data_IF_460097134837
#
_entry.id   IF_460097134837
#
_cell.length_a   1.000
_cell.length_b   1.000
_cell.length_c   1.000
_cell.angle_alpha   90.00
_cell.angle_beta   90.00
_cell.angle_gamma   90.00
#
_symmetry.space_group_name_H-M   'P 1'
#
loop_
_entity.id
_entity.type
_entity.pdbx_description
1 polymer ?
#
# COMPACT_ATOMS: atom_id res chain seq x y z
N UNK A 1 -2.36 0.34 32.30
CA UNK A 1 -1.69 1.90 31.65
C UNK A 1 -1.46 0.96 30.56
N UNK A 2 -1.76 1.39 29.41
CA UNK A 2 -1.61 0.88 27.85
C UNK A 2 -0.20 1.99 27.25
N UNK A 3 1.30 1.95 27.29
CA UNK A 3 1.98 2.83 26.30
C UNK A 3 1.74 2.97 25.35
N UNK A 4 1.58 3.95 24.35
CA UNK A 4 1.63 4.55 23.20
C UNK A 4 3.07 4.67 22.98
N UNK A 5 3.80 4.27 21.94
CA UNK A 5 5.14 4.62 21.68
C UNK A 5 5.30 6.31 20.86
N UNK A 6 6.93 6.33 20.91
CA UNK A 6 6.68 7.57 19.92
C UNK A 6 6.82 7.12 18.61
N UNK A 7 6.05 8.46 17.85
CA UNK A 7 5.67 8.08 16.63
C UNK A 7 4.73 7.23 16.12
N UNK A 8 3.58 7.32 16.90
CA UNK A 8 2.95 6.00 17.04
C UNK A 8 1.54 7.26 16.16
N UNK A 9 0.79 6.82 15.27
CA UNK A 9 -0.37 6.93 14.34
C UNK A 9 -1.65 6.00 14.71
N UNK A 10 -2.58 7.09 14.90
CA UNK A 10 -3.87 6.68 15.21
C UNK A 10 -5.15 7.02 14.07
N UNK A 11 -6.04 5.58 13.40
CA UNK A 11 -6.84 5.38 12.64
C UNK A 11 -8.02 5.82 13.48
N UNK A 12 -9.08 6.56 13.20
CA UNK A 12 -10.25 6.32 13.83
C UNK A 12 -11.42 5.48 12.78
N UNK A 13 -12.04 4.51 13.79
CA UNK A 13 -13.19 3.27 12.85
C UNK A 13 -14.39 3.75 13.35
N UNK A 14 -15.01 3.48 12.94
CA UNK A 14 -16.59 3.61 13.21
C UNK A 14 -16.68 3.27 14.86
N UNK A 15 -15.93 2.08 15.06
CA UNK A 15 -16.57 2.45 17.05
C UNK A 15 -15.11 2.10 17.51
N UNK A 16 -14.15 2.25 17.13
CA UNK A 16 -12.70 1.83 17.40
C UNK A 16 -11.90 2.99 17.23
N UNK A 17 -10.70 3.10 18.27
CA UNK A 17 -9.54 4.06 17.18
C UNK A 17 -8.52 2.26 17.22
N UNK A 18 -7.75 2.77 15.93
CA UNK A 18 -6.77 1.87 15.76
C UNK A 18 -5.10 2.44 15.96
N UNK A 19 -4.17 2.07 16.87
CA UNK A 19 -3.10 2.67 17.05
C UNK A 19 -1.92 2.15 16.80
N UNK A 20 -1.28 2.37 16.00
CA UNK A 20 0.23 1.72 15.22
C UNK A 20 1.46 2.16 15.89
N UNK A 21 2.41 1.82 16.52
CA UNK A 21 3.43 2.85 16.83
C UNK A 21 4.69 1.48 16.75
N UNK A 22 5.49 2.13 16.60
CA UNK A 22 7.03 1.33 15.89
C UNK A 22 6.80 0.25 14.34
N UNK A 23 7.47 -0.27 14.35
CA UNK A 23 7.38 -1.57 13.45
C UNK A 23 6.07 -2.88 13.66
N UNK A 24 5.86 -2.48 15.36
CA UNK A 24 5.51 -4.14 15.69
C UNK A 24 4.09 -4.13 16.88
N UNK A 25 3.71 -3.05 16.68
CA UNK A 25 2.53 -2.69 17.53
C UNK A 25 1.28 -2.09 17.07
N UNK A 26 0.05 -3.08 16.99
CA UNK A 26 -1.20 -2.29 16.34
C UNK A 26 -1.89 -2.63 18.22
N UNK A 27 -2.55 -1.92 18.53
CA UNK A 27 -3.24 -1.28 19.45
C UNK A 27 -4.40 -0.90 19.39
N UNK A 28 -5.78 -1.49 19.30
CA UNK A 28 -7.09 -1.36 19.60
C UNK A 28 -7.42 -0.77 21.11
N UNK A 29 -8.59 0.89 20.61
CA UNK A 29 -9.19 1.32 21.80
C UNK A 29 -10.35 1.61 21.73
N UNK A 30 -11.51 1.77 22.33
CA UNK A 30 -12.96 1.78 22.23
C UNK A 30 -12.68 3.52 22.29
N UNK A 31 -14.12 4.15 20.85
CA UNK A 31 -13.64 4.79 20.68
C UNK A 31 -14.32 5.67 21.31
N UNK A 32 -15.39 5.70 22.25
CA UNK A 32 -16.04 6.39 22.89
C UNK A 32 -15.41 6.71 24.25
N UNK A 33 -14.62 5.47 24.68
CA UNK A 33 -13.89 6.07 25.96
C UNK A 33 -13.06 5.94 25.89
N UNK A 34 -12.29 5.68 25.29
CA UNK A 34 -10.88 5.80 24.60
C UNK A 34 -9.78 4.48 26.15
N UNK A 35 -10.93 3.28 26.42
CA UNK A 35 -10.42 2.34 26.89
C UNK A 35 -9.59 1.36 26.06
N UNK A 36 -8.48 1.21 26.55
CA UNK A 36 -7.76 -0.20 25.94
C UNK A 36 -8.41 -1.23 25.81
N UNK A 37 -8.60 -2.03 24.40
CA UNK A 37 -9.45 -3.26 24.07
C UNK A 37 -8.35 -4.40 24.55
N UNK A 38 -7.15 -4.23 23.36
CA UNK A 38 -6.07 -5.25 23.33
C UNK A 38 -5.19 -4.87 21.97
N UNK A 39 -4.08 -5.45 22.01
CA UNK A 39 -3.20 -5.64 21.27
C UNK A 39 -3.77 -6.48 19.60
N UNK A 40 -3.66 -6.38 18.65
CA UNK A 40 -3.98 -6.74 17.60
C UNK A 40 -2.87 -7.28 16.90
N UNK A 41 -2.84 -8.76 16.93
CA UNK A 41 -1.57 -9.58 16.14
C UNK A 41 -0.21 -9.14 16.99
N UNK A 42 0.43 -9.55 16.18
CA UNK A 42 2.00 -9.21 16.31
C UNK A 42 2.58 -8.93 15.30
N UNK A 43 4.29 -8.85 15.41
CA UNK A 43 5.18 -9.08 14.02
C UNK A 43 5.58 -10.48 14.58
N UNK A 44 5.46 -11.74 13.52
CA UNK A 44 6.40 -12.70 13.74
C UNK A 44 5.61 -13.75 12.34
N UNK A 45 6.75 -14.90 12.70
CA UNK A 45 6.54 -15.80 11.44
C UNK A 45 5.23 -17.08 11.75
N UNK A 46 4.80 -17.08 12.72
CA UNK A 46 3.46 -17.74 13.36
C UNK A 46 2.30 -17.38 12.36
N UNK A 47 1.02 -18.63 12.84
CA UNK A 47 0.13 -17.87 11.67
C UNK A 47 -1.03 -16.68 12.40
N UNK A 48 -0.57 -16.49 13.12
CA UNK A 48 -1.49 -15.39 14.22
C UNK A 48 -0.09 -13.84 14.07
N UNK A 49 0.77 -14.13 12.87
CA UNK A 49 1.85 -13.09 13.00
C UNK A 49 1.91 -12.27 11.72
N UNK A 50 1.81 -11.10 11.61
CA UNK A 50 2.07 -10.13 10.45
C UNK A 50 3.46 -10.01 10.16
N UNK A 51 4.12 -9.51 9.14
CA UNK A 51 5.38 -8.77 8.69
C UNK A 51 5.26 -7.33 9.34
N UNK A 52 5.00 -6.38 8.76
CA UNK A 52 5.13 -5.14 9.55
C UNK A 52 3.17 -4.48 9.96
N UNK A 53 3.48 -3.19 10.67
CA UNK A 53 1.82 -2.87 10.93
C UNK A 53 1.30 -1.37 10.12
N UNK A 54 2.87 -1.32 9.39
CA UNK A 54 2.98 0.02 8.18
C UNK A 54 1.86 -0.42 7.08
N UNK A 55 1.73 -1.92 7.24
CA UNK A 55 1.06 -1.93 5.72
C UNK A 55 -0.75 -2.71 6.19
N UNK A 56 -1.14 -2.02 7.24
CA UNK A 56 -2.29 -2.39 7.78
C UNK A 56 -3.59 -1.69 7.11
N UNK A 57 -4.47 -2.28 6.61
CA UNK A 57 -5.90 -1.44 6.55
C UNK A 57 -6.98 -2.11 7.07
N UNK A 58 -7.76 -1.30 6.78
CA UNK A 58 -9.59 -1.27 7.24
C UNK A 58 -10.34 -2.23 6.06
N UNK A 59 -10.94 -3.07 6.41
CA UNK A 59 -12.33 -3.61 5.23
C UNK A 59 -13.37 -2.46 5.52
N UNK A 60 -13.15 -1.42 4.63
CA UNK A 60 -14.58 -0.55 5.42
C UNK A 60 -15.99 -1.57 5.22
N UNK A 61 -16.31 -2.49 4.72
CA UNK A 61 -17.05 -2.98 4.43
C UNK A 61 -17.66 -3.74 5.47
N UNK A 62 -16.52 -4.51 6.35
CA UNK A 62 -16.44 -5.51 7.09
C UNK A 62 -16.42 -4.93 8.59
N UNK A 63 -14.90 -4.13 8.55
CA UNK A 63 -14.70 -3.54 9.91
C UNK A 63 -13.19 -4.65 10.26
N UNK A 64 -13.20 -5.20 9.26
CA UNK A 64 -11.67 -6.60 9.70
C UNK A 64 -10.21 -5.36 9.29
N UNK A 65 -9.42 -5.81 10.25
CA UNK A 65 -7.75 -5.59 9.83
C UNK A 65 -7.08 -6.50 9.12
N UNK A 66 -6.30 -5.38 8.33
CA UNK A 66 -5.69 -6.53 7.27
C UNK A 66 -4.31 -6.10 7.24
N UNK A 67 -2.87 -7.13 7.47
CA UNK A 67 -1.78 -7.07 7.15
C UNK A 67 -1.56 -7.82 6.50
N UNK A 68 -0.03 -7.46 5.75
CA UNK A 68 0.66 -7.99 5.25
C UNK A 68 1.59 -9.27 5.93
N UNK A 69 1.37 -10.13 5.37
CA UNK A 69 2.11 -11.37 6.04
C UNK A 69 2.95 -11.44 5.17
N UNK A 70 4.41 -12.42 5.57
CA UNK A 70 5.43 -13.14 4.86
C UNK A 70 5.97 -13.70 3.62
N UNK A 71 4.71 -14.06 3.38
CA UNK A 71 5.05 -14.58 1.99
C UNK A 71 3.70 -15.11 1.20
N UNK A 72 3.64 -13.15 0.81
CA UNK A 72 2.50 -12.83 -0.26
C UNK A 72 1.30 -13.13 -0.01
N UNK A 73 0.87 -12.65 1.33
CA UNK A 73 -0.35 -13.12 2.10
C UNK A 73 -0.97 -12.50 2.88
N UNK A 74 -2.05 -11.89 3.40
CA UNK A 74 -2.87 -10.90 3.64
C UNK A 74 -3.30 -11.62 5.37
N UNK A 75 -3.00 -11.72 6.48
CA UNK A 75 -3.50 -11.83 7.72
C UNK A 75 -4.52 -11.12 8.57
N UNK A 76 -6.02 -11.80 8.40
CA UNK A 76 -6.75 -10.95 8.82
C UNK A 76 -7.39 -11.12 10.12
N UNK A 77 -7.99 -10.02 10.52
CA UNK A 77 -8.20 -9.80 11.83
C UNK A 77 -9.59 -9.20 12.02
N UNK A 78 -11.01 -9.84 12.72
CA UNK A 78 -12.29 -9.33 13.16
C UNK A 78 -11.94 -8.00 13.52
N UNK A 79 -12.92 -7.42 13.28
CA UNK A 79 -13.46 -5.56 13.89
C UNK A 79 -12.65 -5.63 15.35
N UNK A 80 -13.27 -7.04 16.26
CA UNK A 80 -12.59 -7.08 17.74
C UNK A 80 -11.00 -7.24 17.55
N UNK A 81 -10.55 -7.04 16.62
CA UNK A 81 -8.94 -7.16 16.63
C UNK A 81 -8.29 -8.78 17.27
N UNK A 82 -9.71 -10.01 17.31
CA UNK A 82 -8.81 -11.04 17.21
C UNK A 82 -8.78 -11.58 15.68
N UNK A 83 -7.55 -12.87 15.59
CA UNK A 83 -7.21 -13.26 14.71
C UNK A 83 -8.89 -13.82 14.04
N UNK A 84 -8.60 -13.79 12.72
CA UNK A 84 -9.71 -14.92 11.69
C UNK A 84 -9.33 -15.84 10.65
N UNK A 85 -8.30 -15.53 9.86
CA UNK A 85 -7.80 -16.22 9.07
C UNK A 85 -6.76 -15.32 8.12
N UNK A 86 -6.29 -16.46 7.16
CA UNK A 86 -4.91 -15.74 6.34
C UNK A 86 -5.46 -16.15 5.05
N UNK A 87 -5.23 -15.11 4.42
CA UNK A 87 -6.02 -15.25 3.20
C UNK A 87 -4.45 -15.00 2.13
N UNK A 88 -4.30 -16.11 0.92
CA UNK A 88 -3.12 -16.50 0.25
C UNK A 88 -3.79 -16.28 -1.04
N UNK A 89 -3.18 -15.42 -2.11
CA UNK A 89 -3.49 -15.08 -3.59
C UNK A 89 -3.36 -16.21 -4.21
N UNK A 90 -4.40 -17.81 -4.78
CA UNK A 90 -3.80 -18.83 -5.26
C UNK A 90 -2.94 -18.65 -6.74
N UNK A 91 -1.85 -18.29 -6.82
CA UNK A 91 -1.48 -17.52 -8.12
C UNK A 91 -0.12 -17.62 -8.19
N UNK A 92 0.27 -18.03 -9.36
CA UNK A 92 1.94 -18.48 -9.54
C UNK A 92 2.73 -16.92 -8.92
N UNK A 93 3.74 -17.33 -7.78
CA UNK A 93 5.06 -16.16 -7.79
C UNK A 93 5.64 -15.68 -9.04
N UNK A 94 5.87 -16.70 -10.27
CA UNK A 94 6.42 -15.80 -11.33
C UNK A 94 5.20 -14.80 -11.85
N UNK A 95 4.39 -14.81 -12.36
CA UNK A 95 3.26 -14.08 -12.90
C UNK A 95 2.59 -12.98 -11.38
N UNK A 96 3.11 -13.48 -10.10
CA UNK A 96 2.38 -12.34 -9.52
C UNK A 96 3.34 -12.58 -7.73
N UNK A 97 4.43 -11.53 -8.53
CA UNK A 97 5.24 -11.81 -6.86
C UNK A 97 4.87 -10.72 -6.12
N UNK A 98 5.65 -10.54 -4.72
CA UNK A 98 4.89 -10.03 -3.65
C UNK A 98 3.97 -8.60 -4.03
N UNK A 99 3.00 -8.49 -3.63
CA UNK A 99 1.77 -7.92 -3.09
C UNK A 99 2.13 -6.55 -2.37
N UNK A 100 2.55 -5.20 -3.57
CA UNK A 100 3.38 -4.25 -2.72
C UNK A 100 2.40 -3.56 -2.31
N UNK A 101 0.87 -3.32 -2.40
CA UNK A 101 -0.29 -2.68 -1.35
C UNK A 101 -1.62 -3.07 -2.24
N UNK A 102 -2.67 -3.17 -1.08
CA UNK A 102 -4.08 -3.91 -1.61
C UNK A 102 -4.86 -2.87 -0.65
N UNK A 103 -6.15 -2.64 -1.52
CA UNK A 103 -7.19 -2.59 -0.31
C UNK A 103 -8.57 -3.14 -0.87
N UNK A 104 -9.52 -2.69 -0.47
CA UNK A 104 -10.72 -3.33 -1.01
C UNK A 104 -11.94 -2.47 -1.60
N UNK A 105 -12.62 -3.50 -2.41
CA UNK A 105 -13.40 -2.65 -3.29
C UNK A 105 -15.16 -3.24 -2.95
N UNK A 106 -15.02 -4.24 -2.11
CA UNK A 106 -15.96 -4.76 -1.26
C UNK A 106 -16.13 -5.57 0.04
N UNK A 107 -16.71 -5.97 0.19
CA UNK A 107 -16.60 -6.97 1.88
C UNK A 107 -15.59 -8.18 1.67
N UNK A 108 -15.68 -8.66 -0.09
CA UNK A 108 -14.58 -9.80 -0.08
C UNK A 108 -13.55 -9.40 -1.44
N UNK A 109 -13.60 -8.25 -1.79
CA UNK A 109 -13.32 -8.65 -3.20
C UNK A 109 -12.20 -7.72 -2.81
N UNK A 110 -10.66 -7.94 -3.17
CA UNK A 110 -9.43 -7.28 -2.91
C UNK A 110 -8.68 -6.89 -4.53
N UNK A 111 -8.42 -5.13 -4.41
CA UNK A 111 -7.16 -4.66 -5.34
C UNK A 111 -5.74 -4.67 -4.46
N UNK A 112 -4.91 -5.71 -5.10
CA UNK A 112 -3.57 -5.81 -5.39
C UNK A 112 -3.05 -5.10 -6.10
N UNK A 113 -2.06 -4.09 -5.96
CA UNK A 113 -1.02 -3.37 -7.01
C UNK A 113 0.52 -4.44 -6.77
N UNK A 114 0.78 -4.21 -7.93
CA UNK A 114 2.11 -5.06 -8.17
C UNK A 114 3.15 -4.35 -9.08
N UNK A 115 4.16 -4.18 -8.66
CA UNK A 115 5.12 -3.51 -9.42
C UNK A 115 5.66 -3.95 -10.63
N UNK A 116 6.23 -3.24 -11.49
CA UNK A 116 6.71 -3.54 -12.30
C UNK A 116 7.84 -4.52 -12.22
N UNK A 117 8.33 -5.68 -13.07
CA UNK A 117 9.28 -6.72 -13.13
C UNK A 117 9.90 -6.67 -14.72
N UNK A 118 11.12 -7.32 -14.88
CA UNK A 118 12.22 -7.43 -15.77
C UNK A 118 10.98 -8.04 -16.99
N UNK A 119 10.02 -9.04 -16.50
CA UNK A 119 9.03 -9.67 -17.73
C UNK A 119 7.80 -9.42 -17.50
N UNK A 120 6.98 -8.33 -16.32
CA UNK A 120 5.67 -8.12 -16.26
C UNK A 120 5.83 -6.70 -15.83
N UNK A 121 4.41 -6.07 -16.77
CA UNK A 121 4.02 -4.50 -16.57
C UNK A 121 3.57 -4.34 -14.75
N UNK A 122 3.59 -3.22 -14.61
CA UNK A 122 3.03 -2.89 -13.49
C UNK A 122 1.39 -3.02 -13.65
N UNK A 123 0.88 -3.54 -12.49
CA UNK A 123 -0.44 -3.87 -12.54
C UNK A 123 -1.42 -4.08 -11.32
N UNK A 124 -2.34 -3.97 -11.73
CA UNK A 124 -3.63 -3.87 -10.89
C UNK A 124 -4.27 -5.99 -10.89
N UNK A 125 -4.42 -6.12 -9.86
CA UNK A 125 -5.46 -7.70 -9.93
C UNK A 125 -6.36 -7.72 -8.69
N UNK A 126 -7.45 -7.93 -9.23
CA UNK A 126 -9.11 -8.46 -8.82
C UNK A 126 -9.18 -9.54 -8.07
N UNK A 127 -9.13 -9.77 -6.94
CA UNK A 127 -9.33 -11.43 -6.29
C UNK A 127 -10.59 -11.13 -5.53
N UNK A 128 -11.32 -12.40 -5.98
CA UNK A 128 -12.44 -12.73 -5.46
C UNK A 128 -12.13 -14.05 -4.61
N UNK A 129 -12.05 -14.22 -2.76
CA UNK A 129 -11.25 -15.47 -2.59
C UNK A 129 -9.74 -16.29 -3.34
N UNK A 130 -9.91 -17.23 -3.77
CA UNK A 130 -8.93 -17.61 -4.92
C UNK A 130 -9.31 -17.58 -6.04
N UNK A 131 -9.98 -16.70 -6.64
CA UNK A 131 -10.34 -16.16 -7.86
C UNK A 131 -9.31 -14.79 -8.50
N UNK A 132 -8.94 -14.93 -9.79
CA UNK A 132 -8.83 -13.59 -10.27
C UNK A 132 -9.57 -13.24 -10.69
N UNK A 133 -10.85 -12.40 -10.65
CA UNK A 133 -11.57 -11.92 -11.25
C UNK A 133 -11.12 -10.60 -12.54
N UNK A 134 -10.17 -9.91 -12.42
CA UNK A 134 -9.45 -9.36 -13.42
C UNK A 134 -7.98 -9.10 -12.82
N UNK A 135 -7.07 -8.41 -14.25
CA UNK A 135 -5.99 -8.15 -14.33
C UNK A 135 -5.47 -6.79 -15.25
N UNK A 136 -5.00 -5.88 -15.09
CA UNK A 136 -5.42 -4.46 -15.76
C UNK A 136 -3.73 -4.13 -15.42
N UNK A 137 -3.36 -4.18 -16.51
CA UNK A 137 -1.68 -3.23 -17.03
C UNK A 137 -2.13 -1.97 -16.98
N UNK A 138 -0.70 -1.64 -16.34
CA UNK A 138 -1.00 0.13 -15.81
C UNK A 138 0.10 0.90 -16.84
N UNK A 139 -0.25 1.89 -16.90
CA UNK A 139 0.01 2.97 -17.66
C UNK A 139 1.89 3.26 -17.80
N UNK A 140 2.28 3.05 -16.49
CA UNK A 140 3.39 3.59 -16.12
C UNK A 140 4.01 1.74 -15.52
N UNK A 141 5.17 2.09 -15.67
CA UNK A 141 5.71 0.50 -15.21
C UNK A 141 5.67 -0.30 -16.39
N UNK A 142 6.27 0.09 -17.63
CA UNK A 142 6.28 -1.17 -18.54
C UNK A 142 7.12 -2.24 -18.41
N UNK A 143 6.98 -3.70 -19.51
CA UNK A 143 7.53 -4.57 -19.23
C UNK A 143 8.65 -3.75 -19.52
N UNK A 144 10.11 -4.40 -19.16
CA UNK A 144 11.76 -4.43 -19.89
C UNK A 144 12.25 -3.21 -18.88
N UNK A 145 11.13 -2.50 -18.22
CA UNK A 145 12.08 -1.51 -17.38
C UNK A 145 12.50 -2.38 -16.28
N UNK A 146 14.07 -2.46 -16.13
CA UNK A 146 15.20 -2.49 -15.83
C UNK A 146 14.89 -2.63 -14.30
N UNK A 147 13.78 -3.52 -13.74
CA UNK A 147 13.64 -4.14 -12.02
C UNK A 147 15.52 -3.18 -11.57
N UNK A 148 15.58 -2.49 -11.06
CA UNK A 148 16.57 -2.03 -10.13
C UNK A 148 16.65 -3.25 -9.01
N UNK A 149 17.72 -4.05 -8.73
CA UNK A 149 17.77 -4.98 -8.05
C UNK A 149 18.44 -4.23 -6.45
N UNK A 150 18.17 -4.95 -5.69
CA UNK A 150 19.02 -4.25 -4.52
C UNK A 150 20.54 -4.14 -4.87
N UNK A 151 20.88 -5.02 -5.86
CA UNK A 151 22.28 -5.25 -5.75
C UNK A 151 22.97 -3.89 -6.71
N UNK A 152 22.33 -3.45 -7.16
CA UNK A 152 22.24 -2.24 -8.24
C UNK A 152 22.93 -0.68 -7.25
N UNK A 153 22.19 -0.87 -5.65
CA UNK A 153 21.74 -0.23 -4.98
C UNK A 153 23.31 0.29 -4.29
N UNK A 154 23.56 1.67 -4.42
CA UNK A 154 24.87 1.77 -3.81
C UNK A 154 24.30 2.50 -2.38
N UNK A 155 22.90 3.45 -2.13
CA UNK A 155 22.95 3.99 -0.97
C UNK A 155 21.30 4.59 -1.05
N UNK A 156 20.75 4.05 0.25
CA UNK A 156 19.16 5.01 0.55
C UNK A 156 19.47 5.68 1.47
N UNK A 157 18.68 7.06 1.37
CA UNK A 157 18.58 8.23 1.88
C UNK A 157 17.29 8.04 2.31
N UNK A 158 16.16 8.28 3.42
CA UNK A 158 15.02 8.65 3.98
C UNK A 158 14.56 10.14 4.32
N UNK A 159 14.21 10.69 3.73
CA UNK A 159 13.44 11.94 4.62
C UNK A 159 12.29 11.13 5.26
N UNK A 160 11.55 11.31 6.18
CA UNK A 160 10.38 11.10 6.76
C UNK A 160 9.58 12.59 7.32
N UNK A 161 8.70 12.82 7.02
CA UNK A 161 7.60 13.76 8.00
C UNK A 161 6.64 13.50 7.91
N UNK A 162 6.14 12.99 9.41
CA UNK A 162 4.76 12.49 9.92
C UNK A 162 5.13 10.65 9.87
N UNK A 163 4.06 10.32 8.73
CA UNK A 163 4.02 9.10 8.45
C UNK A 163 4.44 8.96 6.66
N UNK A 164 4.64 10.17 6.57
CA UNK A 164 5.07 10.13 4.54
C UNK A 164 6.40 10.23 4.62
N UNK A 165 7.09 10.29 3.22
CA UNK A 165 8.28 10.59 3.27
C UNK A 165 8.90 10.18 1.74
N UNK A 166 10.24 10.47 1.82
CA UNK A 166 10.92 10.18 0.65
C UNK A 166 12.13 9.38 0.69
N UNK A 167 11.99 8.45 -0.14
CA UNK A 167 13.66 7.31 -0.60
C UNK A 167 14.12 7.85 -2.15
N UNK A 168 15.41 8.48 -1.16
CA UNK A 168 16.11 8.79 -2.25
C UNK A 168 16.96 7.76 -2.62
N UNK A 169 17.45 6.68 -3.59
CA UNK A 169 18.05 5.77 -4.14
C UNK A 169 19.36 6.53 -5.04
N UNK A 170 20.64 5.69 -4.66
CA UNK A 170 21.24 6.50 -5.69
C UNK A 170 22.12 4.15 -6.31
N UNK A 171 22.62 4.74 -7.42
CA UNK A 171 22.86 3.43 -8.63
C UNK A 171 23.96 3.25 -8.65
N UNK A 172 24.58 1.93 -8.76
CA UNK A 172 25.69 1.97 -9.29
C UNK A 172 26.40 2.46 -10.31
N UNK A 173 24.77 2.71 -11.13
CA UNK A 173 25.50 3.06 -12.81
C UNK A 173 25.81 4.83 -12.41
N UNK A 174 25.49 5.86 -11.38
CA UNK A 174 25.29 7.03 -11.26
C UNK A 174 24.16 7.73 -11.03
N UNK A 175 23.16 6.80 -11.78
CA UNK A 175 21.77 7.27 -11.48
C UNK A 175 21.11 7.58 -9.94
N UNK A 176 20.48 8.28 -10.10
CA UNK A 176 19.47 8.45 -8.71
C UNK A 176 18.21 8.39 -8.40
N UNK A 177 17.16 7.82 -7.88
CA UNK A 177 15.67 8.02 -8.39
C UNK A 177 15.25 8.26 -6.91
N UNK A 178 14.13 8.91 -6.74
CA UNK A 178 13.36 9.18 -5.38
C UNK A 178 12.03 8.73 -5.65
N UNK A 179 11.69 7.70 -4.43
CA UNK A 179 10.37 6.96 -4.27
C UNK A 179 9.91 7.89 -3.07
N UNK A 180 8.35 7.96 -3.17
CA UNK A 180 7.18 8.12 -2.36
C UNK A 180 7.00 7.09 -1.66
N UNK A 181 7.45 7.51 0.03
CA UNK A 181 6.99 6.30 1.19
C UNK A 181 6.04 6.51 2.17
N UNK A 182 5.30 5.58 2.33
CA UNK A 182 4.01 5.31 3.25
C UNK A 182 2.81 5.70 2.40
N UNK A 183 2.45 6.15 1.24
CA UNK A 183 1.24 5.79 0.39
C UNK A 183 0.89 4.86 0.02
N UNK A 184 -0.12 4.63 0.44
CA UNK A 184 -0.92 3.71 -0.12
C UNK A 184 -1.20 4.33 -1.08
N UNK A 185 -1.23 3.63 -2.48
CA UNK A 185 -1.76 4.34 -3.98
C UNK A 185 -3.39 4.28 -4.14
N UNK A 186 -3.86 3.58 -3.32
CA UNK A 186 -5.53 2.99 -3.33
C UNK A 186 -5.94 3.99 -1.96
N UNK A 187 -7.39 4.68 -2.03
CA UNK A 187 -8.07 5.04 -1.05
C UNK A 187 -9.63 5.45 -1.24
N UNK A 188 -10.19 5.52 -0.51
CA UNK A 188 -11.63 5.40 -0.69
C UNK A 188 -12.27 6.95 -0.38
N UNK A 189 -12.78 7.40 -1.30
CA UNK A 189 -13.80 8.66 -0.98
C UNK A 189 -15.53 8.16 -1.52
N UNK A 190 -16.25 7.90 -0.15
CA UNK A 190 -17.12 7.51 0.22
C UNK A 190 -17.08 5.70 -0.04
N UNK A 191 -18.00 5.07 -0.83
CA UNK A 191 -17.90 3.65 -1.30
C UNK A 191 -17.12 3.64 -2.55
N UNK A 192 -16.50 4.54 -3.18
CA UNK A 192 -15.31 4.21 -4.18
C UNK A 192 -14.57 4.49 -4.21
N UNK A 193 -13.46 2.79 -4.24
CA UNK A 193 -12.50 3.29 -4.51
C UNK A 193 -11.49 3.82 -5.45
N UNK A 194 -10.60 4.68 -4.82
CA UNK A 194 -9.40 5.28 -6.06
C UNK A 194 -8.31 4.84 -6.16
N UNK A 195 -7.76 4.98 -6.95
CA UNK A 195 -6.21 4.89 -7.48
C UNK A 195 -5.35 5.58 -8.09
N UNK A 196 -4.09 5.88 -7.93
CA UNK A 196 -2.93 6.59 -8.35
C UNK A 196 -1.65 5.91 -8.43
N UNK A 197 -1.55 5.72 -9.94
CA UNK A 197 0.19 5.08 -9.47
C UNK A 197 1.31 6.53 -9.59
N UNK A 198 2.44 6.32 -9.00
CA UNK A 198 3.43 6.85 -8.95
C UNK A 198 4.03 7.51 -10.21
N UNK A 199 4.38 8.75 -10.39
CA UNK A 199 4.61 9.26 -11.92
C UNK A 199 3.82 9.21 -12.73
N UNK A 200 2.57 8.98 -12.27
CA UNK A 200 1.27 9.64 -13.32
C UNK A 200 0.40 9.91 -12.69
N UNK A 201 -0.13 11.22 -13.50
CA UNK A 201 -0.88 12.03 -12.76
C UNK A 201 -2.51 12.05 -12.97
N UNK A 202 -2.66 10.84 -13.32
CA UNK A 202 -4.07 10.42 -13.44
C UNK A 202 -5.00 9.29 -12.48
N UNK A 203 -5.65 9.86 -12.00
CA UNK A 203 -6.18 9.17 -10.98
C UNK A 203 -7.48 8.63 -11.36
N UNK A 204 -7.56 7.34 -11.09
CA UNK A 204 -8.84 6.43 -11.42
C UNK A 204 -9.49 5.88 -10.26
N UNK A 205 -10.82 5.22 -10.56
CA UNK A 205 -11.74 4.89 -10.23
C UNK A 205 -11.51 2.77 -10.26
N UNK A 206 -11.41 2.01 -9.32
CA UNK A 206 -11.27 1.15 -9.53
C UNK A 206 -12.85 0.71 -9.23
N UNK A 207 -13.09 -0.69 -10.22
CA UNK A 207 -14.20 -1.18 -10.79
C UNK A 207 -14.10 -2.75 -10.72
N UNK A 208 -15.29 -3.36 -10.14
CA UNK A 208 -15.22 -4.95 -10.19
C UNK A 208 -15.70 -5.43 -11.66
N UNK A 209 -16.80 -4.19 -11.97
CA UNK A 209 -17.12 -3.93 -13.67
C UNK A 209 -17.12 -3.84 -14.87
N UNK A 210 -15.70 -2.84 -14.55
CA UNK A 210 -15.24 -1.88 -15.53
C UNK A 210 -13.67 -1.85 -15.60
N UNK A 211 -13.09 -1.79 -16.79
CA UNK A 211 -11.68 -1.34 -16.42
C UNK A 211 -11.32 -0.31 -16.10
N UNK A 212 -10.06 0.12 -15.25
CA UNK A 212 -9.54 1.56 -14.70
C UNK A 212 -10.13 2.67 -15.26
N UNK A 213 -10.78 3.20 -14.80
CA UNK A 213 -11.71 4.56 -15.48
C UNK A 213 -11.04 5.74 -14.53
N UNK A 214 -10.15 6.25 -16.09
CA UNK A 214 -9.65 7.81 -15.16
C UNK A 214 -10.77 8.68 -15.08
N UNK A 215 -10.55 9.63 -14.00
CA UNK A 215 -11.78 10.21 -13.54
C UNK A 215 -11.17 11.71 -13.41
N UNK A 216 -10.18 11.49 -13.05
CA UNK A 216 -9.07 12.94 -13.13
C UNK A 216 -7.53 13.18 -13.89
N UNK A 217 -7.09 14.44 -14.10
CA UNK A 217 -6.02 14.57 -14.74
C UNK A 217 -5.45 15.85 -13.61
N UNK A 218 -4.42 15.37 -13.18
CA UNK A 218 -3.49 16.72 -12.24
C UNK A 218 -3.08 16.92 -13.11
N UNK A 219 -2.89 18.52 -13.64
CA UNK A 219 -2.35 19.35 -14.23
C UNK A 219 -1.62 20.07 -13.34
N UNK A 220 -0.23 19.57 -13.32
CA UNK A 220 0.82 20.29 -12.43
C UNK A 220 1.91 20.85 -13.39
N UNK A 221 1.70 21.38 -14.27
CA UNK A 221 2.30 22.14 -15.55
C UNK A 221 3.71 21.36 -15.48
N UNK A 222 5.16 22.18 -15.34
CA UNK A 222 6.09 22.12 -14.61
C UNK A 222 6.81 21.17 -14.01
N UNK A 223 5.67 21.41 -12.94
CA UNK A 223 6.11 20.55 -11.64
C UNK A 223 5.77 19.23 -12.05
N UNK A 224 4.87 18.70 -13.25
CA UNK A 224 4.89 17.46 -13.39
C UNK A 224 5.94 16.19 -13.15
N UNK A 225 6.09 15.46 -12.67
CA UNK A 225 7.24 13.98 -13.08
C UNK A 225 6.88 12.96 -13.30
N UNK A 226 7.10 12.65 -14.95
CA UNK A 226 6.96 11.40 -15.74
C UNK A 226 7.62 10.64 -14.92
N UNK A 227 7.27 9.57 -15.48
CA UNK A 227 8.17 8.01 -14.91
C UNK A 227 9.15 7.92 -15.93
N UNK A 228 9.59 8.54 -17.26
CA UNK A 228 10.72 8.90 -17.78
C UNK A 228 11.97 9.45 -17.20
N UNK A 229 11.35 10.64 -16.36
CA UNK A 229 11.63 11.40 -15.72
C UNK A 229 12.39 11.01 -13.95
N UNK A 230 12.08 10.00 -13.64
CA UNK A 230 12.35 9.28 -12.42
C UNK A 230 13.49 9.66 -11.59
N UNK A 231 14.73 9.61 -12.64
CA UNK A 231 16.37 9.50 -12.81
C UNK A 231 16.64 11.03 -12.72
N UNK A 232 15.90 11.77 -12.75
CA UNK A 232 16.27 13.48 -13.82
C UNK A 232 16.37 14.30 -11.77
N UNK A 233 17.02 15.23 -11.55
CA UNK A 233 16.97 15.70 -10.39
C UNK A 233 15.98 17.01 -10.71
N UNK A 234 15.12 17.05 -10.30
CA UNK A 234 13.93 17.74 -10.50
C UNK A 234 13.85 18.71 -9.42
N UNK A 235 14.28 19.74 -9.03
CA UNK A 235 14.28 20.41 -7.58
C UNK A 235 13.19 20.77 -7.16
N UNK A 236 12.34 20.96 -8.00
CA UNK A 236 11.04 21.79 -7.87
C UNK A 236 9.96 20.92 -8.31
N UNK A 237 10.06 19.88 -8.30
CA UNK A 237 8.98 18.87 -8.66
C UNK A 237 7.53 18.42 -7.47
N UNK A 238 6.55 18.47 -7.33
CA UNK A 238 5.73 18.20 -6.70
C UNK A 238 5.89 16.96 -6.61
N UNK A 239 5.65 16.30 -5.28
CA UNK A 239 5.84 15.02 -5.35
C UNK A 239 4.01 14.69 -4.35
N UNK A 240 3.08 14.92 -5.42
CA UNK A 240 1.65 14.31 -4.12
C UNK A 240 1.69 13.34 -3.72
N UNK A 241 1.90 13.14 -2.19
CA UNK A 241 1.99 12.21 -1.28
C UNK A 241 0.74 11.99 -0.81
N UNK A 242 0.16 12.71 -0.57
CA UNK A 242 -1.34 12.46 -0.30
C UNK A 242 -2.94 13.69 -1.03
N UNK A 243 -3.59 12.47 -0.96
CA UNK A 243 -5.11 13.40 -1.44
C UNK A 243 -6.18 12.95 -0.45
N UNK A 244 -6.23 14.48 -0.32
CA UNK A 244 -7.41 14.24 1.09
C UNK A 244 -8.55 14.35 0.75
#
# INVERSE_FOLDING_TARGET
SCLVGQGAYATILNDWIVVTSGRDRCQLFDKKTGRFIRSVGHVGEDPEGYSDVHGGWQNPYTGQLSFHGWKNEIVVYGADGRFDHIWTPSVSADEFPAMGVFDYLDADLIAGYYSATDSLPARIALFRGDEIVRVESLPVGQEGDKAITPDDIVSISVLKDGGDGLAFIKYKDGRSAIYPLGNSCFWHAGKDLYFRQSYNDTIYRVSAAKELQPVRVLDLGVYSWSYNERFEDKKDAIYPTKFM
#
